data_IF_507345532348
#
_entry.id   IF_507345532348
#
_cell.length_a   1.000
_cell.length_b   1.000
_cell.length_c   1.000
_cell.angle_alpha   90.00
_cell.angle_beta   90.00
_cell.angle_gamma   90.00
#
_symmetry.space_group_name_H-M   'P 1'
#
loop_
_entity.id
_entity.type
_entity.pdbx_description
1 polymer ?
#
# COMPACT_ATOMS: atom_id res chain seq x y z
N UNK A 1 -54.75 25.46 58.89
CA UNK A 1 -54.44 24.18 58.34
C UNK A 1 -53.86 24.12 57.16
N UNK A 2 -52.70 24.68 57.05
CA UNK A 2 -51.92 24.43 55.34
C UNK A 2 -51.64 23.49 55.41
N UNK A 3 -51.85 23.33 53.63
CA UNK A 3 -51.53 22.20 53.57
C UNK A 3 -50.58 22.68 52.39
N UNK A 4 -48.84 22.34 52.62
CA UNK A 4 -47.98 22.55 51.41
C UNK A 4 -47.58 21.15 51.01
N UNK A 5 -48.04 21.76 49.20
CA UNK A 5 -47.65 20.81 48.82
C UNK A 5 -46.19 20.88 47.83
N UNK A 6 -45.31 19.67 48.31
CA UNK A 6 -44.02 19.64 47.97
C UNK A 6 -44.09 19.00 46.08
N UNK A 7 -43.66 20.09 45.39
CA UNK A 7 -42.83 19.61 43.67
C UNK A 7 -41.90 19.20 43.85
N UNK A 8 -41.64 17.75 43.57
CA UNK A 8 -40.81 16.66 43.01
C UNK A 8 -40.52 17.15 41.50
N UNK A 9 -39.39 18.42 41.59
CA UNK A 9 -38.78 18.52 39.93
C UNK A 9 -37.51 16.89 39.46
N UNK A 10 -38.44 16.31 38.77
CA UNK A 10 -37.21 14.90 38.44
C UNK A 10 -36.35 15.95 37.07
N UNK A 11 -35.20 15.85 37.76
CA UNK A 11 -34.54 16.66 36.05
C UNK A 11 -34.01 14.89 35.58
N UNK A 12 -34.32 15.07 34.07
CA UNK A 12 -33.88 14.34 33.19
C UNK A 12 -32.33 14.62 32.97
N UNK A 13 -31.36 14.02 33.38
CA UNK A 13 -29.76 14.43 32.71
C UNK A 13 -29.93 13.31 31.68
N UNK A 14 -29.50 13.47 30.23
CA UNK A 14 -29.70 12.88 29.09
C UNK A 14 -28.09 13.05 29.08
N UNK A 15 -27.61 11.74 29.70
CA UNK A 15 -26.32 11.40 29.47
C UNK A 15 -26.22 11.05 27.91
N UNK A 16 -25.69 12.11 27.27
CA UNK A 16 -24.90 12.18 25.55
C UNK A 16 -24.08 11.55 25.53
N UNK A 17 -24.31 9.84 25.82
CA UNK A 17 -22.82 8.89 25.13
C UNK A 17 -22.03 9.42 23.81
N UNK A 18 -20.96 10.28 23.92
CA UNK A 18 -20.60 10.57 22.44
C UNK A 18 -20.60 9.50 22.11
N UNK A 19 -20.46 8.41 21.10
CA UNK A 19 -20.04 7.76 20.60
C UNK A 19 -19.04 7.87 19.94
N UNK A 20 -17.56 7.94 20.62
CA UNK A 20 -16.12 8.33 19.67
C UNK A 20 -16.25 7.34 18.51
N UNK A 21 -16.35 6.96 17.26
CA UNK A 21 -15.96 6.31 16.22
C UNK A 21 -14.62 6.46 16.90
N UNK A 22 -13.84 5.22 17.20
CA UNK A 22 -12.10 4.96 17.24
C UNK A 22 -12.51 4.55 15.98
N UNK A 23 -11.92 5.48 14.82
CA UNK A 23 -10.89 5.02 13.74
C UNK A 23 -9.56 3.98 14.09
N UNK A 24 -9.95 3.23 13.88
CA UNK A 24 -8.78 2.03 14.39
C UNK A 24 -7.35 2.40 13.55
N UNK A 25 -6.98 3.15 14.46
CA UNK A 25 -5.25 3.57 13.35
C UNK A 25 -4.55 2.67 13.88
N UNK A 26 -4.14 2.40 12.55
CA UNK A 26 -2.96 0.99 11.84
C UNK A 26 -1.95 1.51 12.95
N UNK A 27 -1.11 0.70 12.87
CA UNK A 27 0.37 0.71 13.72
C UNK A 27 1.03 2.16 13.12
N UNK A 28 2.08 2.62 14.02
CA UNK A 28 2.66 3.71 13.41
C UNK A 28 3.83 3.22 12.60
N UNK A 29 4.22 4.09 11.68
CA UNK A 29 5.21 4.20 10.91
C UNK A 29 6.59 3.19 11.01
N UNK A 30 7.06 3.32 12.64
CA UNK A 30 8.07 2.82 13.10
C UNK A 30 7.51 1.50 13.04
N UNK A 31 6.58 1.28 13.25
CA UNK A 31 5.71 -0.07 13.83
C UNK A 31 5.76 -1.35 12.48
N UNK A 32 5.52 -0.58 11.24
CA UNK A 32 5.35 -0.74 10.09
C UNK A 32 7.20 -1.08 9.30
N UNK A 33 7.70 -0.26 10.00
CA UNK A 33 9.27 -0.36 9.13
C UNK A 33 9.98 -1.30 9.64
N UNK A 34 9.63 -2.07 11.01
CA UNK A 34 9.87 -3.34 11.83
C UNK A 34 9.23 -4.36 10.70
N UNK A 35 8.13 -4.49 10.50
CA UNK A 35 7.72 -5.63 9.99
C UNK A 35 8.22 -5.63 8.02
N UNK A 36 8.13 -4.31 7.80
CA UNK A 36 9.57 -4.50 6.46
C UNK A 36 10.68 -4.91 6.75
N UNK A 37 11.51 -4.44 7.55
CA UNK A 37 12.69 -5.12 8.35
C UNK A 37 12.86 -6.58 8.53
N UNK A 38 11.98 -7.30 8.54
CA UNK A 38 11.78 -8.78 9.24
C UNK A 38 11.56 -9.21 7.53
N UNK A 39 10.54 -8.82 6.67
CA UNK A 39 10.66 -8.65 5.02
C UNK A 39 11.99 -9.22 4.02
N UNK A 40 12.71 -7.85 4.35
CA UNK A 40 14.17 -7.71 4.26
C UNK A 40 14.46 -8.85 4.30
N UNK A 41 14.81 -9.17 5.23
CA UNK A 41 16.16 -10.15 6.50
C UNK A 41 15.79 -11.73 5.68
N UNK A 42 14.79 -11.74 5.18
CA UNK A 42 13.76 -13.19 5.36
C UNK A 42 13.91 -13.32 3.66
N UNK A 43 14.16 -12.16 2.95
CA UNK A 43 14.03 -12.56 1.57
C UNK A 43 12.58 -12.87 0.96
N UNK A 44 11.57 -12.89 1.53
CA UNK A 44 10.15 -13.08 1.27
C UNK A 44 9.54 -12.83 -0.14
N UNK A 45 10.31 -13.26 -1.40
CA UNK A 45 10.10 -12.68 -2.56
C UNK A 45 8.45 -12.97 -3.07
N UNK A 46 7.60 -11.88 -3.50
CA UNK A 46 6.40 -11.85 -3.84
C UNK A 46 6.52 -12.64 -4.65
N UNK A 47 4.92 -14.00 -4.83
CA UNK A 47 5.23 -14.67 -6.62
C UNK A 47 4.85 -13.92 -7.59
N UNK A 48 5.55 -13.97 -8.58
CA UNK A 48 5.85 -13.28 -9.62
C UNK A 48 6.74 -12.02 -9.64
N UNK A 49 7.42 -11.82 -8.77
CA UNK A 49 8.46 -10.97 -8.84
C UNK A 49 9.70 -11.59 -8.61
N UNK A 50 10.94 -11.14 -9.35
CA UNK A 50 12.63 -11.70 -9.15
C UNK A 50 13.29 -10.61 -8.68
N UNK A 51 14.17 -11.22 -8.01
CA UNK A 51 15.49 -10.31 -7.51
C UNK A 51 16.20 -9.49 -8.69
N UNK A 52 15.66 -8.06 -8.19
CA UNK A 52 16.43 -7.10 -8.89
C UNK A 52 15.64 -7.24 -10.72
N UNK A 53 14.39 -7.27 -10.41
CA UNK A 53 13.38 -6.70 -11.89
C UNK A 53 13.45 -5.61 -12.15
N UNK A 54 13.03 -5.61 -13.37
CA UNK A 54 13.09 -3.88 -14.03
C UNK A 54 11.73 -2.76 -13.61
N UNK A 55 13.00 -1.77 -13.31
CA UNK A 55 12.05 -0.57 -12.47
C UNK A 55 12.02 0.02 -13.61
N UNK A 56 10.96 1.13 -13.27
CA UNK A 56 10.03 2.29 -13.98
C UNK A 56 11.03 3.45 -14.30
N UNK A 57 11.93 4.09 -13.43
CA UNK A 57 12.77 5.15 -13.20
C UNK A 57 13.97 4.47 -13.65
N UNK A 58 14.71 5.66 -14.19
CA UNK A 58 16.46 5.48 -14.33
C UNK A 58 17.29 5.40 -12.91
N UNK A 59 16.31 6.94 -12.06
CA UNK A 59 17.32 6.51 -10.68
C UNK A 59 17.25 5.29 -10.16
N UNK A 60 16.60 4.40 -10.61
CA UNK A 60 15.93 3.25 -10.03
C UNK A 60 15.67 2.51 -10.20
N UNK A 61 17.04 2.03 -11.57
CA UNK A 61 16.18 0.62 -12.60
C UNK A 61 16.13 -0.60 -12.36
N UNK A 62 16.04 -1.24 -10.75
CA UNK A 62 15.99 -2.16 -10.09
C UNK A 62 14.48 -2.14 -9.08
N UNK A 63 14.16 -3.23 -8.87
CA UNK A 63 12.90 -3.40 -7.72
C UNK A 63 12.97 -4.95 -7.65
N UNK A 64 12.72 -5.42 -6.44
CA UNK A 64 12.58 -6.73 -5.51
C UNK A 64 11.55 -6.29 -4.99
N UNK A 65 10.15 -7.01 -5.43
CA UNK A 65 8.66 -7.27 -4.29
C UNK A 65 8.44 -8.61 -3.08
N UNK A 66 8.48 -7.67 -2.04
CA UNK A 66 8.46 -8.69 -1.01
C UNK A 66 7.05 -8.81 -0.51
N UNK A 67 6.54 -9.92 0.02
CA UNK A 67 5.43 -9.86 0.46
C UNK A 67 5.78 -10.90 2.05
N UNK A 68 4.34 -10.67 2.93
CA UNK A 68 4.40 -11.42 4.12
C UNK A 68 3.28 -12.72 3.69
N UNK A 69 3.66 -13.73 4.78
CA UNK A 69 3.00 -14.86 4.39
C UNK A 69 1.19 -15.12 4.29
N UNK A 70 1.03 -13.57 4.81
CA UNK A 70 -0.89 -13.34 4.18
C UNK A 70 -0.80 -13.03 3.07
N UNK A 71 0.17 -12.39 2.40
CA UNK A 71 0.12 -11.84 1.07
C UNK A 71 0.03 -12.54 0.75
N UNK A 72 1.47 -13.97 0.58
CA UNK A 72 1.70 -14.78 -0.26
C UNK A 72 0.72 -15.70 -0.19
N UNK A 73 -0.05 -16.09 0.60
CA UNK A 73 -1.04 -17.01 1.03
C UNK A 73 -2.80 -16.51 0.20
N UNK A 74 -3.17 -15.33 0.24
CA UNK A 74 -3.58 -14.32 -0.52
C UNK A 74 -3.75 -14.97 -2.24
N UNK A 75 -2.93 -14.34 -2.51
CA UNK A 75 -1.75 -15.14 -4.30
C UNK A 75 -2.22 -16.39 -4.52
N UNK A 76 -1.49 -17.18 -3.67
CA UNK A 76 -1.70 -18.41 -3.84
C UNK A 76 -2.98 -19.18 -4.36
N UNK A 77 -3.80 -18.98 -3.20
CA UNK A 77 -5.04 -19.04 -2.62
C UNK A 77 -6.09 -18.35 -4.31
N UNK A 78 -5.42 -17.60 -4.52
CA UNK A 78 -6.49 -16.95 -5.96
C UNK A 78 -6.10 -17.42 -6.86
N UNK A 79 -4.92 -18.44 -7.06
CA UNK A 79 -4.35 -18.77 -8.15
C UNK A 79 -3.54 -17.75 -9.38
N UNK A 80 -3.20 -16.97 -8.45
CA UNK A 80 -1.84 -15.96 -9.26
C UNK A 80 -2.55 -14.44 -8.77
N UNK A 81 -1.75 -13.79 -8.97
CA UNK A 81 -1.72 -12.60 -8.19
C UNK A 81 -2.44 -11.36 -9.17
N UNK A 82 -2.92 -11.75 -10.46
CA UNK A 82 -3.58 -10.89 -11.22
C UNK A 82 -5.34 -11.63 -10.89
N UNK A 83 -5.45 -12.86 -10.18
CA UNK A 83 -6.80 -12.96 -9.63
C UNK A 83 -7.15 -12.84 -8.62
N UNK A 84 -6.39 -11.82 -7.54
CA UNK A 84 -6.34 -11.36 -6.22
C UNK A 84 -7.10 -10.25 -6.15
N UNK A 85 -8.63 -10.80 -5.75
CA UNK A 85 -9.69 -9.07 -5.55
C UNK A 85 -9.49 -8.76 -4.31
N UNK A 86 -9.21 -9.18 -3.40
CA UNK A 86 -8.90 -8.59 -2.06
C UNK A 86 -7.94 -9.45 -1.04
N UNK A 87 -6.98 -8.76 -0.66
CA UNK A 87 -5.85 -9.23 0.15
C UNK A 87 -6.15 -9.56 1.67
N UNK A 88 -6.09 -10.00 2.47
CA UNK A 88 -6.17 -10.77 3.86
C UNK A 88 -5.99 -9.56 4.55
N UNK A 89 -6.51 -9.24 5.79
CA UNK A 89 -6.39 -8.30 6.62
C UNK A 89 -4.78 -8.87 7.08
N UNK A 90 -3.54 -7.48 7.67
CA UNK A 90 -2.41 -7.91 7.66
C UNK A 90 -1.35 -8.46 6.54
N UNK A 91 -2.04 -8.34 5.57
CA UNK A 91 -1.17 -9.02 4.34
C UNK A 91 -0.28 -7.75 4.22
N UNK A 92 0.57 -7.57 3.85
CA UNK A 92 1.85 -6.71 3.73
C UNK A 92 2.95 -6.76 2.50
N UNK A 93 2.90 -6.29 1.43
CA UNK A 93 3.66 -5.65 0.46
C UNK A 93 4.66 -4.80 0.41
N UNK A 94 5.66 -5.13 0.07
CA UNK A 94 7.02 -4.11 0.25
C UNK A 94 7.72 -4.46 -1.91
N UNK A 95 7.62 -3.05 -1.99
CA UNK A 95 8.66 -2.80 -2.99
C UNK A 95 9.60 -1.87 -2.63
N UNK A 96 11.34 -2.95 -2.78
CA UNK A 96 12.54 -2.21 -2.67
C UNK A 96 12.93 -1.32 -3.58
N UNK A 97 13.91 -0.32 -3.80
CA UNK A 97 13.60 0.02 -5.17
C UNK A 97 15.61 0.23 -4.90
N UNK A 98 15.98 0.05 -6.23
CA UNK A 98 17.61 -0.09 -6.04
C UNK A 98 17.78 0.81 -7.66
N UNK A 99 19.46 1.63 -7.24
CA UNK A 99 20.57 2.45 -8.02
C UNK A 99 20.82 1.09 -8.66
N UNK A 100 21.71 1.66 -9.84
CA UNK A 100 22.34 0.97 -10.92
C UNK A 100 23.28 0.13 -10.41
N UNK A 101 23.92 0.85 -9.20
CA UNK A 101 24.86 -0.52 -8.41
C UNK A 101 24.46 -1.94 -7.42
N UNK A 102 22.87 -1.88 -7.69
CA UNK A 102 22.18 -2.21 -6.40
C UNK A 102 22.03 -1.83 -5.65
N UNK A 103 22.43 -1.06 -5.16
CA UNK A 103 22.16 -0.33 -3.64
C UNK A 103 20.94 0.03 -3.47
N UNK A 104 19.95 -0.37 -2.42
CA UNK A 104 19.03 -0.03 -2.10
C UNK A 104 18.95 1.93 -2.03
N UNK A 105 17.76 2.30 -2.68
CA UNK A 105 17.53 3.72 -2.45
C UNK A 105 16.28 4.31 -2.00
N UNK A 106 15.52 3.91 -1.87
CA UNK A 106 13.80 3.62 -1.39
C UNK A 106 13.29 2.23 -1.23
N UNK A 107 12.10 2.41 -0.18
CA UNK A 107 11.16 1.33 0.10
C UNK A 107 10.02 2.23 0.20
N UNK A 108 8.91 1.35 -0.34
CA UNK A 108 7.40 1.55 -0.18
C UNK A 108 6.67 0.38 -0.09
N UNK A 109 5.82 0.32 0.80
CA UNK A 109 4.98 -0.86 1.54
C UNK A 109 3.51 -0.68 1.70
N UNK A 110 2.66 -1.32 1.70
CA UNK A 110 1.14 -1.35 1.74
C UNK A 110 0.81 -2.60 2.54
N UNK A 111 0.24 -1.94 3.70
CA UNK A 111 -0.33 -3.06 4.86
C UNK A 111 -1.68 -3.04 4.55
N UNK A 112 -2.46 -4.13 4.69
CA UNK A 112 -3.66 -4.14 5.03
C UNK A 112 -4.22 -4.04 6.42
N UNK A 113 -4.97 -3.23 6.73
CA UNK A 113 -5.24 -2.98 8.07
C UNK A 113 -7.26 -2.84 8.04
N UNK A 114 -7.53 -3.63 8.82
CA UNK A 114 -8.95 -3.39 8.79
C UNK A 114 -9.91 -2.09 9.40
N UNK A 115 -10.68 -2.21 8.52
CA UNK A 115 -11.43 -0.55 8.96
C UNK A 115 -10.61 0.85 8.92
N UNK A 116 -9.71 0.66 8.46
CA UNK A 116 -8.32 2.11 8.43
C UNK A 116 -9.28 2.56 7.80
N UNK A 117 -9.05 2.70 5.86
CA UNK A 117 -10.33 3.45 4.97
C UNK A 117 -10.80 2.36 4.22
N UNK A 118 -12.11 2.03 4.06
CA UNK A 118 -13.10 1.48 3.00
C UNK A 118 -12.73 2.16 2.09
N UNK A 119 -12.66 3.45 1.59
CA UNK A 119 -12.50 4.12 0.12
C UNK A 119 -11.60 3.53 -0.57
N UNK A 120 -10.18 3.48 0.20
CA UNK A 120 -8.53 3.04 -0.51
C UNK A 120 -8.89 1.48 -0.02
N UNK A 121 -9.50 1.06 0.08
CA UNK A 121 -9.67 -0.57 0.27
C UNK A 121 -9.01 -0.93 1.59
N UNK A 122 -8.58 -0.37 2.83
CA UNK A 122 -8.30 -0.13 4.03
C UNK A 122 -6.55 -0.66 3.88
N UNK A 123 -6.20 -0.03 2.69
CA UNK A 123 -4.19 0.33 2.70
C UNK A 123 -3.77 1.38 3.45
N UNK A 124 -2.85 0.97 4.20
CA UNK A 124 -1.87 2.09 4.56
C UNK A 124 -0.89 1.66 3.12
N UNK A 125 -0.49 3.30 3.17
CA UNK A 125 0.76 3.00 2.55
C UNK A 125 1.62 4.07 2.97
N UNK A 126 3.44 3.54 2.72
CA UNK A 126 4.31 4.02 3.44
C UNK A 126 5.76 4.00 2.16
N UNK A 127 5.96 5.39 2.94
CA UNK A 127 7.31 5.43 1.64
C UNK A 127 8.66 5.61 2.97
N UNK A 128 9.93 4.97 2.58
CA UNK A 128 11.23 4.91 4.08
C UNK A 128 12.20 5.38 2.71
N UNK A 129 12.90 5.82 3.08
CA UNK A 129 14.31 5.58 2.65
C UNK A 129 15.05 5.11 3.55
N UNK A 130 16.55 4.39 2.47
CA UNK A 130 17.21 3.15 3.26
C UNK A 130 17.27 2.91 4.71
N UNK A 131 17.52 4.03 5.48
CA UNK A 131 17.51 3.35 7.01
C UNK A 131 16.37 3.38 7.90
N UNK A 132 14.92 3.81 6.69
CA UNK A 132 13.81 3.91 7.88
C UNK A 132 13.04 5.17 8.25
N UNK A 133 13.84 6.05 7.40
CA UNK A 133 13.38 7.39 7.87
C UNK A 133 12.31 7.29 7.37
N UNK A 134 10.88 7.95 7.65
CA UNK A 134 9.68 8.04 6.99
C UNK A 134 9.11 9.28 6.28
N UNK A 135 9.12 8.82 4.44
CA UNK A 135 8.99 10.22 3.21
C UNK A 135 7.81 10.50 3.52
N UNK A 136 6.81 9.09 3.72
CA UNK A 136 4.88 9.25 3.82
C UNK A 136 4.90 7.94 4.42
N UNK A 137 3.54 8.34 4.76
CA UNK A 137 2.43 7.35 5.72
C UNK A 137 0.84 7.57 5.60
N UNK A 138 0.41 6.31 5.92
CA UNK A 138 -1.36 6.67 5.77
C UNK A 138 -1.55 6.59 4.53
N UNK A 139 -2.56 7.10 4.42
CA UNK A 139 -3.67 7.79 2.77
C UNK A 139 -2.40 8.50 2.14
N UNK A 140 -1.52 8.24 1.39
CA UNK A 140 -1.01 8.82 0.22
C UNK A 140 -1.17 8.88 -0.59
N UNK A 141 -2.13 10.38 -1.05
CA UNK A 141 -2.68 10.58 -2.01
C UNK A 141 -2.19 10.22 -3.96
N UNK A 142 -1.11 10.27 -3.54
CA UNK A 142 0.05 9.95 -4.80
C UNK A 142 0.25 8.48 -5.16
N UNK A 143 0.70 7.51 -4.22
CA UNK A 143 0.31 6.21 -4.23
C UNK A 143 -1.14 6.03 -4.71
N UNK A 144 -1.88 6.15 -4.29
CA UNK A 144 -3.02 5.76 -4.54
C UNK A 144 -3.54 6.10 -5.66
N UNK A 145 -3.29 7.32 -6.38
CA UNK A 145 -3.75 7.65 -7.26
C UNK A 145 -2.82 6.94 -8.32
N UNK A 146 -2.14 6.06 -8.50
CA UNK A 146 -1.70 5.04 -9.92
C UNK A 146 -2.28 4.10 -9.28
N UNK A 147 -2.36 3.23 -7.70
CA UNK A 147 -2.77 2.18 -7.69
C UNK A 147 -4.40 1.61 -8.27
N UNK A 148 -4.94 2.92 -8.14
CA UNK A 148 -5.90 3.15 -8.45
C UNK A 148 -6.26 2.29 -10.11
N UNK A 149 -5.98 2.13 -10.69
CA UNK A 149 -5.84 1.30 -12.15
C UNK A 149 -5.74 -0.30 -12.03
N UNK A 150 -5.10 -0.58 -11.03
CA UNK A 150 -5.18 -2.21 -10.39
C UNK A 150 -6.57 -2.21 -9.22
N UNK A 151 -7.42 -1.36 -9.39
CA UNK A 151 -8.34 -1.21 -8.13
C UNK A 151 -9.20 -2.92 -8.43
N UNK A 152 -9.79 -3.35 -9.37
CA UNK A 152 -9.67 -5.15 -9.17
C UNK A 152 -9.00 -6.08 -8.80
N UNK A 153 -7.82 -5.56 -8.46
CA UNK A 153 -6.61 -6.14 -8.00
C UNK A 153 -6.58 -5.83 -6.12
N UNK A 154 -7.27 -5.51 -5.76
CA UNK A 154 -7.63 -4.37 -4.60
C UNK A 154 -6.05 -3.27 -4.29
N UNK A 155 -6.26 -2.62 -5.70
CA UNK A 155 -4.93 -1.81 -5.44
C UNK A 155 -3.29 -2.30 -5.42
N UNK A 156 -3.33 -3.74 -5.82
CA UNK A 156 -1.61 -3.98 -5.84
C UNK A 156 -1.30 -4.38 -7.02
N UNK A 157 -0.04 -4.18 -7.85
CA UNK A 157 -0.16 -4.50 -8.98
C UNK A 157 0.82 -5.61 -8.98
N UNK A 158 1.10 -6.77 -9.86
CA UNK A 158 2.02 -7.51 -10.71
C UNK A 158 2.85 -7.08 -10.94
N UNK A 159 4.34 -7.69 -10.54
CA UNK A 159 5.36 -7.37 -10.69
C UNK A 159 5.55 -7.36 -12.46
N UNK A 160 6.76 -6.74 -12.65
CA UNK A 160 7.10 -6.40 -14.08
C UNK A 160 7.19 -7.72 -14.89
N UNK A 161 7.38 -8.30 -16.00
CA UNK A 161 6.72 -7.48 -17.09
C UNK A 161 5.07 -7.50 -17.14
N UNK A 162 4.61 -8.50 -15.56
CA UNK A 162 3.46 -8.91 -15.77
C UNK A 162 2.34 -7.83 -15.92
N UNK A 163 2.70 -6.60 -15.64
CA UNK A 163 1.74 -5.37 -15.22
C UNK A 163 2.72 -3.99 -15.48
N UNK A 164 2.14 -3.71 -16.53
CA UNK A 164 3.48 -2.28 -16.86
C UNK A 164 2.51 -1.19 -16.21
N UNK A 165 3.25 0.30 -16.08
CA UNK A 165 2.60 1.07 -16.04
C UNK A 165 2.39 2.05 -17.50
N UNK A 166 1.57 2.46 -17.64
CA UNK A 166 1.16 3.34 -19.38
C UNK A 166 2.12 4.88 -19.12
N UNK A 167 2.61 4.93 -19.98
CA UNK A 167 3.74 5.73 -19.75
C UNK A 167 3.21 7.17 -19.77
N UNK A 168 1.63 7.60 -19.87
CA UNK A 168 0.95 8.91 -20.15
C UNK A 168 0.72 8.75 -18.47
N UNK A 169 0.34 8.04 -17.71
CA UNK A 169 -0.08 8.25 -16.35
C UNK A 169 1.44 7.95 -16.10
N UNK A 170 2.83 7.70 -16.05
CA UNK A 170 3.85 7.63 -15.50
C UNK A 170 4.53 8.81 -15.41
N UNK A 171 3.82 9.67 -16.42
CA UNK A 171 4.84 11.17 -17.06
C UNK A 171 3.43 11.85 -16.27
N UNK A 172 2.51 11.60 -15.98
CA UNK A 172 1.73 12.70 -14.99
C UNK A 172 2.46 12.72 -13.75
N UNK A 173 2.63 11.46 -12.82
CA UNK A 173 3.12 11.35 -11.71
C UNK A 173 4.39 11.53 -11.47
N UNK A 174 5.76 11.09 -12.91
CA UNK A 174 6.95 11.20 -12.32
C UNK A 174 7.56 12.60 -13.51
N UNK A 175 6.77 13.66 -13.72
CA UNK A 175 6.89 14.62 -14.57
C UNK A 175 8.43 15.20 -14.87
N UNK A 176 9.26 15.06 -13.38
CA UNK A 176 10.37 15.56 -13.11
C UNK A 176 11.41 14.71 -13.27
N UNK A 177 11.31 13.59 -13.64
CA UNK A 177 12.34 12.26 -13.43
C UNK A 177 11.85 11.60 -15.05
N UNK A 178 13.09 10.93 -15.10
CA UNK A 178 13.27 10.01 -16.49
C UNK A 178 12.72 8.83 -16.51
N UNK A 179 12.09 8.27 -17.49
CA UNK A 179 11.80 6.87 -17.34
C UNK A 179 12.83 5.99 -18.00
N UNK A 180 12.81 4.28 -17.36
CA UNK A 180 14.03 3.80 -17.79
C UNK A 180 13.66 3.32 -19.11
N UNK A 181 15.18 3.67 -19.96
CA UNK A 181 14.67 3.10 -21.17
C UNK A 181 14.34 1.40 -21.17
N UNK A 182 14.89 1.10 -21.10
CA UNK A 182 14.80 -0.52 -20.68
C UNK A 182 13.47 -0.66 -20.48
N UNK A 183 12.46 -0.55 -19.42
CA UNK A 183 11.37 -0.23 -19.31
C UNK A 183 10.24 0.14 -20.22
N UNK A 184 10.77 1.17 -21.37
CA UNK A 184 9.92 1.84 -22.65
C UNK A 184 10.02 0.56 -23.25
N UNK A 185 10.74 -0.08 -23.41
CA UNK A 185 11.34 -1.48 -24.52
C UNK A 185 10.25 -2.30 -24.09
N UNK A 186 10.01 -2.71 -22.77
CA UNK A 186 9.00 -3.56 -22.21
C UNK A 186 7.36 -3.13 -22.50
N UNK A 187 7.01 -1.92 -22.49
CA UNK A 187 5.79 -1.35 -23.21
C UNK A 187 5.78 -1.80 -24.13
N UNK A 188 6.55 -1.44 -25.37
CA UNK A 188 6.62 -1.74 -27.03
C UNK A 188 6.46 -3.17 -27.35
N UNK A 189 7.30 -4.35 -26.27
CA UNK A 189 7.26 -5.48 -26.59
C UNK A 189 5.78 -6.40 -26.10
N UNK A 190 5.41 -5.32 -24.89
CA UNK A 190 4.28 -6.12 -23.65
C UNK A 190 3.04 -5.32 -23.88
N UNK A 191 2.29 -4.93 -25.24
CA UNK A 191 1.17 -3.63 -24.79
C UNK A 191 -0.17 -4.45 -24.33
N UNK A 192 -0.67 -5.46 -24.07
CA UNK A 192 -1.26 -6.62 -23.49
C UNK A 192 -0.86 -6.49 -21.79
N UNK A 193 0.50 -6.01 -21.47
CA UNK A 193 0.43 -6.04 -20.20
C UNK A 193 0.59 -4.66 -19.55
N UNK A 194 -0.15 -3.36 -20.68
CA UNK A 194 0.09 -2.13 -20.06
C UNK A 194 -1.18 -1.99 -19.40
N UNK A 195 -1.59 -1.73 -17.77
CA UNK A 195 -2.71 -1.62 -17.55
C UNK A 195 -3.56 -0.26 -18.04
N UNK A 196 -4.98 -0.74 -17.65
CA UNK A 196 -5.59 0.35 -18.61
C UNK A 196 -6.36 1.11 -17.24
#
# INVERSE_FOLDING_TARGET
MLKLKIAVLFTVTCLFSSWAWAHTAGPSPEALWKEVQILQKTHAIMPGSTPFQLGSRTVDPYTVDLANTLAISTIKKAGGILKVTRYSNGSLVVKENYNAHKQLVGVTAMLKAAKYDPSDRNWIMAAYDPTGKVLAYGKVGSCIACHVLVRHQDLVFAPPPTQLLPITTWKAFFSKQEMNPAYVTQIQKHPEAVVQ
#
